data_IF_186690793274
#
_entry.id   IF_186690793274
#
_cell.length_a   1.000
_cell.length_b   1.000
_cell.length_c   1.000
_cell.angle_alpha   90.00
_cell.angle_beta   90.00
_cell.angle_gamma   90.00
#
_symmetry.space_group_name_H-M   'P 1'
#
loop_
_entity.id
_entity.type
_entity.pdbx_description
1 polymer ?
#
# COMPACT_ATOMS: atom_id res chain seq x y z
N UNK A 1 42.47 -56.36 -35.55
CA UNK A 1 41.30 -55.65 -35.62
C UNK A 1 40.21 -56.65 -34.85
N UNK A 2 40.04 -56.75 -33.48
CA UNK A 2 39.10 -56.83 -32.71
C UNK A 2 38.05 -56.70 -33.43
N UNK A 3 36.80 -57.11 -33.74
CA UNK A 3 35.40 -56.35 -34.31
C UNK A 3 34.74 -56.53 -32.71
N UNK A 4 33.99 -54.59 -32.07
CA UNK A 4 33.66 -54.81 -31.21
C UNK A 4 31.93 -55.14 -31.97
N UNK A 5 31.25 -55.95 -30.97
CA UNK A 5 30.08 -56.57 -30.77
C UNK A 5 29.36 -55.20 -30.80
N UNK A 6 29.04 -54.94 -32.19
CA UNK A 6 27.72 -53.96 -32.74
C UNK A 6 26.87 -53.84 -31.91
N UNK A 7 26.64 -53.32 -31.16
CA UNK A 7 25.15 -53.59 -29.47
C UNK A 7 24.50 -52.71 -30.25
N UNK A 8 23.51 -52.83 -31.47
CA UNK A 8 22.50 -52.55 -32.01
C UNK A 8 21.84 -51.99 -30.76
N UNK A 9 20.96 -51.13 -30.50
CA UNK A 9 20.29 -51.13 -29.22
C UNK A 9 19.03 -51.22 -30.43
N UNK A 10 18.49 -52.76 -29.63
CA UNK A 10 17.50 -53.45 -30.15
C UNK A 10 16.03 -52.49 -30.37
N UNK A 11 15.52 -52.34 -31.45
CA UNK A 11 14.39 -51.22 -30.94
C UNK A 11 13.22 -52.11 -30.04
N UNK A 12 12.69 -51.60 -29.84
CA UNK A 12 11.25 -51.93 -28.66
C UNK A 12 10.29 -52.88 -29.15
N UNK A 13 10.26 -52.66 -30.55
CA UNK A 13 9.93 -53.60 -31.45
C UNK A 13 10.36 -54.72 -31.88
N UNK A 14 11.34 -55.12 -31.65
CA UNK A 14 12.31 -56.66 -31.84
C UNK A 14 12.37 -57.57 -30.51
N UNK A 15 11.34 -57.01 -29.67
CA UNK A 15 11.64 -57.87 -28.22
C UNK A 15 10.16 -58.74 -28.46
N UNK A 16 10.41 -60.22 -28.33
CA UNK A 16 9.67 -61.16 -27.88
C UNK A 16 8.40 -60.99 -27.31
N UNK A 17 7.14 -60.69 -27.26
CA UNK A 17 5.99 -60.62 -26.54
C UNK A 17 5.55 -61.32 -25.41
N UNK A 18 6.14 -62.50 -25.33
CA UNK A 18 6.87 -63.30 -23.94
C UNK A 18 7.79 -63.50 -23.50
N UNK A 19 8.82 -62.70 -23.16
CA UNK A 19 10.16 -62.98 -23.02
C UNK A 19 10.00 -62.29 -21.77
N UNK A 20 11.12 -62.45 -20.39
CA UNK A 20 11.65 -61.92 -19.21
C UNK A 20 11.86 -60.27 -20.36
N UNK A 21 12.90 -60.13 -20.75
CA UNK A 21 13.06 -58.89 -21.58
C UNK A 21 11.56 -57.86 -21.68
N UNK A 22 10.47 -58.34 -22.41
CA UNK A 22 9.69 -57.86 -22.86
C UNK A 22 8.62 -57.45 -21.53
N UNK A 23 8.54 -58.42 -20.56
CA UNK A 23 7.91 -58.11 -19.33
C UNK A 23 8.31 -57.03 -18.32
N UNK A 24 9.99 -57.01 -18.38
CA UNK A 24 10.62 -56.23 -17.69
C UNK A 24 10.70 -54.79 -18.39
N UNK A 25 10.55 -54.70 -20.03
CA UNK A 25 10.43 -53.32 -20.39
C UNK A 25 8.93 -52.68 -20.05
N UNK A 26 7.72 -54.03 -20.34
CA UNK A 26 6.42 -53.12 -20.08
C UNK A 26 6.21 -53.21 -18.28
N UNK A 27 6.82 -53.25 -17.77
CA UNK A 27 7.07 -52.99 -15.94
C UNK A 27 7.62 -52.09 -15.88
N UNK A 28 8.77 -51.63 -16.45
CA UNK A 28 9.06 -49.92 -16.38
C UNK A 28 8.40 -49.02 -16.67
N UNK A 29 7.83 -49.41 -18.14
CA UNK A 29 6.75 -48.28 -18.90
C UNK A 29 5.84 -48.00 -17.95
N UNK A 30 5.25 -49.10 -17.42
CA UNK A 30 3.91 -49.15 -16.41
C UNK A 30 4.96 -47.98 -15.04
N UNK A 31 5.47 -48.06 -14.88
CA UNK A 31 6.37 -47.24 -13.77
C UNK A 31 6.42 -46.01 -14.00
N UNK A 32 6.50 -46.13 -15.06
CA UNK A 32 6.94 -44.32 -15.35
C UNK A 32 6.10 -44.08 -15.75
N UNK A 33 4.63 -44.35 -16.22
CA UNK A 33 3.50 -43.95 -16.17
C UNK A 33 2.78 -43.65 -15.03
N UNK A 34 2.91 -44.34 -13.80
CA UNK A 34 2.77 -43.95 -12.57
C UNK A 34 3.48 -42.85 -12.39
N UNK A 35 4.65 -42.66 -12.27
CA UNK A 35 5.28 -41.62 -11.85
C UNK A 35 5.30 -40.72 -12.87
N UNK A 36 4.48 -40.51 -13.94
CA UNK A 36 4.43 -39.02 -14.81
C UNK A 36 3.15 -38.63 -14.28
N UNK A 37 2.17 -39.75 -13.85
CA UNK A 37 0.58 -39.77 -13.24
C UNK A 37 0.55 -38.55 -12.01
N UNK A 38 1.74 -39.18 -11.09
CA UNK A 38 1.88 -39.00 -9.61
C UNK A 38 2.42 -37.21 -10.00
N UNK A 39 3.71 -36.90 -10.70
CA UNK A 39 3.94 -35.96 -10.71
C UNK A 39 3.25 -34.72 -11.67
N UNK A 40 2.17 -35.02 -12.76
CA UNK A 40 1.29 -34.26 -13.37
C UNK A 40 -0.02 -34.13 -11.85
N UNK A 41 -0.02 -34.96 -11.29
CA UNK A 41 -1.22 -34.49 -10.14
C UNK A 41 -0.43 -33.51 -9.73
N UNK A 42 0.85 -33.56 -8.46
CA UNK A 42 1.57 -32.57 -8.02
C UNK A 42 1.49 -31.21 -8.84
N UNK A 43 1.76 -31.21 -10.05
CA UNK A 43 1.76 -29.99 -10.21
C UNK A 43 0.35 -29.33 -10.97
N UNK A 44 -0.98 -29.98 -10.80
CA UNK A 44 -1.88 -29.33 -11.04
C UNK A 44 -2.39 -28.94 -9.32
N UNK A 45 -2.09 -29.77 -8.70
CA UNK A 45 -2.29 -28.99 -7.02
C UNK A 45 -1.39 -27.65 -6.65
N UNK A 46 0.11 -27.83 -7.35
CA UNK A 46 0.46 -26.63 -6.81
C UNK A 46 0.12 -25.28 -8.53
N UNK A 47 -0.34 -25.77 -9.16
CA UNK A 47 -1.23 -24.93 -10.02
C UNK A 47 -2.48 -24.50 -9.04
N UNK A 48 -3.16 -24.80 -9.41
CA UNK A 48 -4.80 -24.71 -7.92
C UNK A 48 -4.49 -23.51 -7.24
N UNK A 49 -3.11 -24.11 -6.65
CA UNK A 49 -2.45 -23.33 -5.07
C UNK A 49 -2.35 -21.40 -5.67
N UNK A 50 -1.46 -21.62 -6.28
CA UNK A 50 -0.87 -20.65 -7.14
C UNK A 50 -2.18 -19.60 -7.86
N UNK A 51 -3.38 -20.00 -8.54
CA UNK A 51 -4.15 -19.39 -9.09
C UNK A 51 -4.97 -19.09 -8.05
N UNK A 52 -5.21 -19.57 -7.05
CA UNK A 52 -5.67 -19.02 -5.76
C UNK A 52 -5.21 -17.50 -4.68
N UNK A 53 -3.94 -17.79 -4.85
CA UNK A 53 -2.96 -16.76 -4.94
C UNK A 53 -3.54 -15.53 -5.59
N UNK A 54 -2.76 -16.04 -7.03
CA UNK A 54 -3.22 -14.61 -7.85
C UNK A 54 -4.93 -14.12 -7.55
N UNK A 55 -5.60 -14.70 -7.68
CA UNK A 55 -6.77 -14.30 -7.63
C UNK A 55 -6.78 -13.35 -6.29
N UNK A 56 -6.50 -13.94 -4.64
CA UNK A 56 -6.58 -13.18 -3.52
C UNK A 56 -5.47 -11.82 -3.74
N UNK A 57 -4.44 -11.99 -4.55
CA UNK A 57 -3.91 -11.15 -4.42
C UNK A 57 -4.37 -9.69 -5.75
N UNK A 58 -5.00 -10.33 -6.12
CA UNK A 58 -6.00 -9.34 -7.31
C UNK A 58 -7.16 -8.20 -6.78
N UNK A 59 -7.65 -9.49 -5.61
CA UNK A 59 -8.70 -8.64 -4.64
C UNK A 59 -8.05 -7.83 -4.06
N UNK A 60 -6.74 -8.36 -3.01
CA UNK A 60 -6.17 -6.99 -2.36
C UNK A 60 -5.50 -5.95 -3.27
N UNK A 61 -5.25 -5.82 -4.50
CA UNK A 61 -5.01 -4.79 -5.17
C UNK A 61 -6.13 -4.10 -4.97
N UNK A 62 -7.29 -4.39 -5.67
CA UNK A 62 -8.59 -3.59 -6.04
C UNK A 62 -9.31 -2.94 -5.05
N UNK A 63 -8.67 -3.79 -3.35
CA UNK A 63 -9.58 -3.05 -2.13
C UNK A 63 -8.41 -2.04 -1.95
N UNK A 64 -7.38 -2.11 -1.92
CA UNK A 64 -5.68 -1.33 -1.73
C UNK A 64 -6.26 0.24 -2.85
N UNK A 65 -6.36 -0.30 -3.73
CA UNK A 65 -6.86 0.97 -5.14
C UNK A 65 -8.09 1.42 -4.38
N UNK A 66 -9.30 1.25 -3.84
CA UNK A 66 -10.52 1.57 -3.37
C UNK A 66 -10.03 2.68 -2.44
N UNK A 67 -9.06 1.86 -0.99
CA UNK A 67 -8.67 2.90 0.26
C UNK A 67 -8.26 4.00 -0.39
N UNK A 68 -7.35 4.26 -1.42
CA UNK A 68 -6.18 5.22 -1.90
C UNK A 68 -6.98 6.25 -2.76
N UNK A 69 -8.36 5.86 -3.27
CA UNK A 69 -9.50 6.98 -3.52
C UNK A 69 -10.35 7.38 -2.70
N UNK A 70 -10.20 7.03 -1.07
CA UNK A 70 -11.10 7.51 0.18
C UNK A 70 -10.30 8.01 0.97
N UNK A 71 -8.58 7.96 0.87
CA UNK A 71 -7.98 8.29 1.27
C UNK A 71 -7.47 9.86 1.00
N UNK A 72 -7.36 10.10 -0.70
CA UNK A 72 -7.33 10.90 -1.31
C UNK A 72 -8.30 12.31 -0.91
N UNK A 73 -9.79 11.62 -1.15
CA UNK A 73 -10.80 12.35 -0.82
C UNK A 73 -10.94 12.97 0.77
N UNK A 74 -10.86 11.83 1.34
CA UNK A 74 -10.27 12.53 3.10
C UNK A 74 -9.28 13.58 3.04
N UNK A 75 -8.33 13.42 2.50
CA UNK A 75 -7.03 14.91 2.52
C UNK A 75 -8.04 15.81 1.86
N UNK A 76 -8.27 15.80 0.62
CA UNK A 76 -9.28 16.84 0.16
C UNK A 76 -9.84 18.10 0.89
N UNK A 77 -10.88 17.08 1.56
CA UNK A 77 -11.63 17.57 2.63
C UNK A 77 -10.97 18.44 3.92
N UNK A 78 -10.04 17.66 4.30
CA UNK A 78 -9.01 17.96 5.32
C UNK A 78 -8.35 19.63 4.96
N UNK A 79 -7.86 19.44 4.05
CA UNK A 79 -7.61 20.45 3.31
C UNK A 79 -8.09 21.90 3.49
N UNK A 80 -9.45 21.54 2.68
CA UNK A 80 -10.73 22.15 2.75
C UNK A 80 -10.93 22.68 4.11
N UNK A 81 -11.33 22.23 4.99
CA UNK A 81 -11.36 22.79 6.25
C UNK A 81 -10.20 23.25 6.68
N UNK A 82 -9.12 22.80 6.83
CA UNK A 82 -7.68 23.80 7.50
C UNK A 82 -7.69 25.12 6.50
N UNK A 83 -7.90 25.66 5.40
CA UNK A 83 -8.46 26.98 4.35
C UNK A 83 -9.54 27.20 5.09
N UNK A 84 -10.91 26.92 5.52
CA UNK A 84 -11.38 27.23 5.95
C UNK A 84 -11.31 28.26 7.08
N UNK A 85 -10.59 27.12 7.83
CA UNK A 85 -9.88 27.80 9.39
C UNK A 85 -9.52 28.93 9.42
N UNK A 86 -7.73 28.65 8.43
CA UNK A 86 -7.05 29.73 7.82
C UNK A 86 -7.83 31.18 7.37
N UNK A 87 -8.81 30.99 6.72
CA UNK A 87 -9.83 32.48 6.17
C UNK A 87 -10.68 32.89 7.39
N UNK A 88 -11.13 31.80 8.34
CA UNK A 88 -11.66 32.00 9.38
C UNK A 88 -11.12 33.11 10.67
N UNK A 89 -9.68 32.42 10.71
CA UNK A 89 -8.29 33.36 11.29
C UNK A 89 -8.08 34.42 10.64
N UNK A 90 -7.30 34.85 9.76
CA UNK A 90 -6.98 35.77 9.17
C UNK A 90 -8.33 36.76 9.01
N UNK A 91 -9.72 36.50 9.00
CA UNK A 91 -10.55 37.48 8.71
C UNK A 91 -11.14 38.39 10.17
N UNK A 92 -10.48 36.92 11.48
CA UNK A 92 -11.54 37.36 12.79
C UNK A 92 -10.36 38.49 13.49
N UNK A 93 -8.78 37.87 12.89
CA UNK A 93 -7.76 38.68 13.03
C UNK A 93 -7.27 39.79 12.55
N UNK A 94 -7.70 40.26 11.73
CA UNK A 94 -7.47 41.62 10.72
C UNK A 94 -7.14 42.77 11.68
N UNK A 95 -8.16 42.91 12.57
CA UNK A 95 -8.12 44.07 13.20
C UNK A 95 -6.95 44.11 14.40
N UNK A 96 -6.22 43.18 14.68
CA UNK A 96 -5.15 42.82 16.11
C UNK A 96 -3.79 43.02 15.28
N UNK A 97 -3.15 44.35 15.47
CA UNK A 97 -1.60 43.53 15.34
C UNK A 97 -1.08 43.04 16.60
N UNK A 98 0.09 42.91 16.26
CA UNK A 98 0.72 42.10 17.01
C UNK A 98 1.44 43.04 17.75
N UNK A 99 1.76 43.28 19.25
CA UNK A 99 2.52 44.18 19.85
C UNK A 99 4.21 43.96 19.39
N UNK A 100 4.59 45.26 19.28
CA UNK A 100 6.14 45.45 18.92
C UNK A 100 6.36 45.03 17.41
N UNK A 101 5.52 44.64 16.25
CA UNK A 101 5.99 44.30 15.24
C UNK A 101 5.05 44.73 14.10
N UNK A 102 3.76 45.24 15.24
CA UNK A 102 2.19 45.90 14.22
C UNK A 102 1.74 44.91 13.22
N UNK A 103 2.07 43.74 12.66
CA UNK A 103 1.99 42.56 11.68
C UNK A 103 0.38 42.03 12.30
N UNK A 104 0.17 42.42 11.17
CA UNK A 104 -1.54 42.09 10.85
C UNK A 104 -1.60 40.67 9.92
N UNK A 105 -2.70 39.06 10.27
CA UNK A 105 -2.42 38.49 9.77
C UNK A 105 -3.08 38.90 8.22
N UNK A 106 -2.57 37.93 7.33
CA UNK A 106 -3.18 37.45 6.02
C UNK A 106 -3.16 36.14 5.40
N UNK A 107 -4.14 35.27 4.98
CA UNK A 107 -4.03 34.23 4.39
C UNK A 107 -3.03 33.28 4.15
N UNK A 108 -1.50 34.20 3.89
CA UNK A 108 -0.59 33.34 3.88
C UNK A 108 0.42 32.92 4.93
N UNK A 109 0.40 34.13 5.88
CA UNK A 109 0.75 34.50 7.28
C UNK A 109 0.23 34.52 8.41
N UNK A 110 -0.90 33.91 8.42
CA UNK A 110 -1.73 33.36 9.22
C UNK A 110 -1.09 32.40 10.54
N UNK A 111 -0.33 31.22 9.89
CA UNK A 111 0.04 30.23 10.77
C UNK A 111 1.53 30.64 11.67
N UNK A 112 2.10 31.64 10.72
CA UNK A 112 3.01 32.66 11.57
C UNK A 112 2.63 33.50 12.73
N UNK A 113 1.89 34.37 12.04
CA UNK A 113 1.18 35.09 13.04
C UNK A 113 0.56 34.46 14.12
N UNK A 114 -0.22 33.31 14.39
CA UNK A 114 -0.79 32.73 15.27
C UNK A 114 0.19 31.82 16.30
N UNK A 115 1.33 31.75 15.35
CA UNK A 115 2.28 31.33 16.18
C UNK A 115 3.04 32.35 17.59
N UNK A 116 3.58 33.57 16.69
CA UNK A 116 4.03 34.33 17.57
C UNK A 116 2.92 35.03 18.06
N UNK A 117 1.58 35.36 18.46
CA UNK A 117 0.78 35.43 19.01
C UNK A 117 0.90 34.75 20.20
N UNK A 118 0.55 33.20 20.17
CA UNK A 118 0.86 32.32 21.10
C UNK A 118 2.05 32.39 21.66
N UNK A 119 3.17 32.88 21.76
CA UNK A 119 4.35 33.26 21.73
C UNK A 119 4.50 34.03 22.70
N UNK A 120 3.46 35.44 22.27
CA UNK A 120 3.68 36.55 23.03
C UNK A 120 3.12 36.13 24.38
N UNK A 121 1.92 35.39 24.33
CA UNK A 121 1.44 35.41 25.45
C UNK A 121 1.38 34.70 26.58
N UNK A 122 2.63 33.18 25.91
CA UNK A 122 3.18 32.53 26.92
C UNK A 122 4.02 33.69 27.60
N UNK A 123 5.04 34.07 26.94
CA UNK A 123 6.13 34.48 27.65
C UNK A 123 5.48 35.81 28.50
N UNK A 124 5.01 36.59 28.36
CA UNK A 124 4.26 37.95 29.24
C UNK A 124 3.23 37.95 29.13
N UNK A 125 2.36 37.24 30.36
CA UNK A 125 0.95 37.21 29.97
C UNK A 125 0.26 38.58 30.89
N UNK A 126 1.23 38.90 31.99
CA UNK A 126 0.72 39.58 32.67
C UNK A 126 0.97 41.60 31.72
N UNK A 127 1.78 41.68 30.59
CA UNK A 127 1.46 42.44 29.87
C UNK A 127 1.14 42.84 28.77
N UNK A 128 0.15 41.68 28.82
CA UNK A 128 -0.60 41.16 27.42
C UNK A 128 -2.04 41.05 27.75
N UNK A 129 -2.50 41.42 28.93
CA UNK A 129 -3.89 41.24 29.24
C UNK A 129 -5.01 41.32 28.32
N UNK A 130 -4.92 42.83 28.01
CA UNK A 130 -5.72 43.16 26.68
C UNK A 130 -5.67 42.85 25.74
N UNK A 131 -4.71 42.31 25.29
CA UNK A 131 -5.07 41.57 23.86
C UNK A 131 -5.64 40.07 24.15
N UNK A 132 -4.92 39.30 25.18
CA UNK A 132 -5.77 38.16 25.77
C UNK A 132 -7.19 38.14 25.70
N UNK A 133 -7.32 39.25 25.97
CA UNK A 133 -9.24 39.96 26.61
C UNK A 133 -10.00 39.86 25.22
N UNK A 134 -8.93 40.30 23.96
CA UNK A 134 -9.91 40.92 22.96
C UNK A 134 -9.16 39.43 21.57
N UNK A 135 -8.04 38.42 22.12
CA UNK A 135 -8.07 37.09 21.21
C UNK A 135 -9.12 36.39 21.99
N UNK A 136 -9.54 36.28 23.39
CA UNK A 136 -10.71 35.36 24.08
C UNK A 136 -11.60 36.00 23.30
N UNK A 137 -12.23 37.15 22.97
CA UNK A 137 -13.35 37.55 22.77
C UNK A 137 -13.37 37.22 20.87
N UNK A 138 -12.67 37.18 19.99
CA UNK A 138 -12.38 36.93 19.02
C UNK A 138 -12.44 35.22 17.81
N UNK A 139 -12.12 34.74 19.32
CA UNK A 139 -12.33 33.14 19.83
C UNK A 139 -13.33 33.01 19.77
N UNK A 140 -14.03 33.55 20.70
CA UNK A 140 -15.72 33.09 21.04
C UNK A 140 -16.51 33.37 19.91
N UNK A 141 -16.19 34.28 18.34
CA UNK A 141 -17.28 34.30 17.55
C UNK A 141 -16.44 33.33 16.62
N UNK A 142 -15.25 32.97 16.66
CA UNK A 142 -15.18 31.75 15.02
C UNK A 142 -15.81 30.09 16.33
N UNK A 143 -16.20 29.99 17.05
CA UNK A 143 -17.23 28.61 17.25
C UNK A 143 -18.60 29.16 17.40
N UNK A 144 -19.60 29.60 16.29
CA UNK A 144 -20.39 30.27 16.11
C UNK A 144 -20.86 29.89 14.80
#
# INVERSE_FOLDING_TARGET
LQKEPDTKERSVFDIPIFTEEFLNHSKAREAELRQLRKSNMEFEERNAALQKHVESMRTAVEKLEVDVIHERGRNTVLQQHLETLRQALASSFAGVPLPGSGEIPTLDTIDSYMNRLHNLILANPQENETLIATVREVVNHLER
#
